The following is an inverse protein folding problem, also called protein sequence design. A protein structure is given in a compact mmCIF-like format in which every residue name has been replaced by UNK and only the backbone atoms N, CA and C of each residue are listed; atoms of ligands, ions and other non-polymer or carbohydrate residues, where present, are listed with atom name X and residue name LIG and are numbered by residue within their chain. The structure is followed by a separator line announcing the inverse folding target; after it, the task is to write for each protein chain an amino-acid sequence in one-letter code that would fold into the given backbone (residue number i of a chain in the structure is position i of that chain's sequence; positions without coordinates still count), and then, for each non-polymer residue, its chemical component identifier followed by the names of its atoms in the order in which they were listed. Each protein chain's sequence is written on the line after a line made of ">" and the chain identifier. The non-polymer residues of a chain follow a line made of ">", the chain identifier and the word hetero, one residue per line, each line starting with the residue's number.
data_IF_952611528528
#
_entry.id   IF_952611528528
#
_cell.length_a   1.000
_cell.length_b   1.000
_cell.length_c   1.000
_cell.angle_alpha   90.00
_cell.angle_beta   90.00
_cell.angle_gamma   90.00
#
_symmetry.space_group_name_H-M   'P 1'
#
loop_
_entity.id
_entity.type
_entity.pdbx_description
1 polymer ?
#
# COMPACT_ATOMS: atom_id res chain seq x y z
N UNK A 1 20.25 -6.40 -11.61
CA UNK A 1 18.66 -6.51 -11.14
C UNK A 1 18.78 -8.04 -10.01
N UNK A 2 20.02 -7.78 -8.90
CA UNK A 2 19.93 -8.79 -8.13
C UNK A 2 20.08 -8.62 -6.33
N UNK A 3 20.16 -7.35 -6.44
CA UNK A 3 20.32 -6.67 -5.19
C UNK A 3 19.20 -6.56 -4.20
N UNK A 4 17.92 -5.95 -4.90
CA UNK A 4 16.85 -5.91 -4.32
C UNK A 4 15.70 -7.06 -4.07
N UNK A 5 16.36 -8.56 -4.47
CA UNK A 5 15.73 -9.60 -3.89
C UNK A 5 16.24 -10.59 -3.01
N UNK A 6 17.57 -10.53 -3.12
CA UNK A 6 18.51 -11.26 -2.62
C UNK A 6 19.49 -10.91 -0.99
N UNK A 7 19.22 -9.60 -0.39
CA UNK A 7 19.36 -8.95 0.56
C UNK A 7 18.70 -8.73 1.70
N UNK A 8 18.88 -8.71 3.16
CA UNK A 8 18.17 -8.74 4.30
C UNK A 8 17.32 -7.29 4.16
N UNK A 9 16.15 -7.02 4.82
CA UNK A 9 15.57 -6.26 4.77
C UNK A 9 16.55 -4.53 5.59
N UNK A 10 17.11 -5.01 6.64
CA UNK A 10 17.88 -4.31 7.19
C UNK A 10 19.25 -3.90 6.23
N UNK A 11 19.71 -4.70 5.48
CA UNK A 11 20.67 -4.48 4.62
C UNK A 11 20.26 -3.60 3.67
N UNK A 12 19.26 -4.08 2.96
CA UNK A 12 18.42 -3.04 1.79
C UNK A 12 17.93 -1.44 2.88
N UNK A 13 17.51 -1.24 3.46
CA UNK A 13 17.30 -0.02 4.56
C UNK A 13 18.69 0.71 4.18
N UNK A 14 19.49 0.38 5.13
CA UNK A 14 21.27 0.91 4.87
C UNK A 14 21.73 1.25 3.22
N UNK A 15 21.56 0.33 2.47
CA UNK A 15 21.97 0.58 0.96
C UNK A 15 20.89 1.70 0.61
N UNK A 16 19.48 1.61 0.57
CA UNK A 16 19.00 2.99 0.22
C UNK A 16 18.83 4.01 0.79
N UNK A 17 19.56 4.37 2.17
CA UNK A 17 19.58 5.53 3.08
C UNK A 17 21.28 5.72 2.03
N UNK A 18 21.94 4.95 2.03
CA UNK A 18 23.29 5.27 1.40
C UNK A 18 23.30 5.75 0.00
N UNK A 19 22.69 5.24 -0.85
CA UNK A 19 22.31 5.69 -1.93
C UNK A 19 21.90 7.29 -2.32
N UNK A 20 20.62 7.18 -1.48
CA UNK A 20 19.79 8.83 -1.37
C UNK A 20 20.90 9.66 -0.98
N UNK A 21 22.20 9.47 0.05
CA UNK A 21 23.02 10.26 0.08
C UNK A 21 23.87 10.48 -1.04
N UNK A 22 24.32 9.94 -2.07
CA UNK A 22 25.32 9.82 -2.62
C UNK A 22 24.36 10.55 -4.00
N UNK A 23 23.27 9.82 -4.21
CA UNK A 23 22.65 10.14 -5.56
C UNK A 23 21.86 11.67 -5.65
N UNK A 24 21.57 12.25 -4.60
CA UNK A 24 20.46 13.32 -4.11
C UNK A 24 18.64 13.08 -4.51
N UNK A 25 18.53 11.60 -4.52
CA UNK A 25 17.04 11.67 -5.44
C UNK A 25 17.11 9.97 -4.60
N UNK A 26 15.65 9.56 -4.82
CA UNK A 26 15.12 8.62 -3.82
C UNK A 26 14.98 7.28 -5.04
N UNK A 27 15.58 5.91 -4.33
CA UNK A 27 15.03 5.03 -5.12
C UNK A 27 14.32 4.81 -5.85
N UNK A 28 13.28 5.24 -4.92
CA UNK A 28 11.72 5.33 -5.69
C UNK A 28 11.51 6.18 -6.79
N UNK A 29 12.37 7.20 -7.05
CA UNK A 29 12.46 8.32 -8.34
C UNK A 29 13.62 7.69 -9.32
N UNK A 30 14.64 6.95 -9.23
CA UNK A 30 15.29 6.33 -9.71
C UNK A 30 14.49 5.25 -10.97
N UNK A 31 13.63 3.98 -9.72
CA UNK A 31 12.87 3.24 -10.42
C UNK A 31 11.97 4.13 -11.39
N UNK A 32 11.26 4.94 -11.30
CA UNK A 32 10.77 5.68 -12.26
C UNK A 32 10.93 6.40 -13.50
N UNK A 33 12.25 6.66 -13.37
CA UNK A 33 13.12 7.24 -14.60
C UNK A 33 13.45 5.70 -15.47
N UNK A 34 14.21 5.16 -15.08
CA UNK A 34 14.47 3.84 -15.28
C UNK A 34 13.35 2.46 -16.52
N UNK A 35 12.28 2.83 -15.07
CA UNK A 35 10.92 1.85 -15.58
C UNK A 35 9.83 2.07 -15.52
N UNK A 36 8.86 1.58 -15.76
CA UNK A 36 7.77 1.71 -16.24
C UNK A 36 6.66 0.59 -16.27
N UNK A 37 5.28 0.82 -16.48
CA UNK A 37 4.12 -0.05 -15.96
C UNK A 37 4.93 -1.21 -14.68
N UNK A 38 4.37 -2.49 -14.93
CA UNK A 38 3.80 -3.61 -13.49
C UNK A 38 5.26 -3.79 -13.16
N UNK A 39 6.54 -3.60 -14.14
CA UNK A 39 7.78 -3.79 -13.33
C UNK A 39 8.36 -2.41 -12.43
N UNK A 40 7.82 -1.33 -12.63
CA UNK A 40 8.49 -0.07 -12.00
C UNK A 40 7.12 -0.27 -10.64
N UNK A 41 6.04 -0.32 -10.82
CA UNK A 41 5.12 -0.65 -9.57
C UNK A 41 5.69 -1.69 -8.75
N UNK A 42 6.35 -3.22 -9.28
CA UNK A 42 6.77 -4.21 -8.43
C UNK A 42 8.06 -3.92 -7.77
N UNK A 43 8.99 -3.20 -8.29
CA UNK A 43 9.93 -2.71 -7.64
C UNK A 43 9.66 -1.57 -6.51
N UNK A 44 8.89 -0.49 -6.76
CA UNK A 44 8.57 0.59 -6.03
C UNK A 44 7.47 -0.65 -4.73
N UNK A 45 6.97 -1.57 -5.26
CA UNK A 45 6.32 -2.17 -3.63
C UNK A 45 7.58 -2.65 -2.90
N UNK A 46 8.41 -3.35 -3.65
CA UNK A 46 9.43 -3.48 -2.61
C UNK A 46 10.62 -3.07 -1.74
N UNK A 47 10.58 -1.66 -2.58
CA UNK A 47 11.02 -0.78 -1.46
C UNK A 47 10.73 -0.08 -0.50
N UNK A 48 9.30 0.36 -0.89
CA UNK A 48 8.19 0.98 0.18
C UNK A 48 8.00 -0.38 1.45
N UNK A 49 7.88 -2.02 1.37
CA UNK A 49 8.09 -3.12 2.16
C UNK A 49 9.53 -2.72 2.88
N UNK A 50 10.31 -2.09 2.55
CA UNK A 50 11.36 -2.78 3.17
C UNK A 50 11.80 -1.05 4.01
N UNK A 51 11.03 0.05 3.53
CA UNK A 51 11.23 1.08 4.27
C UNK A 51 9.79 1.04 5.70
N UNK A 52 9.04 0.46 5.06
CA UNK A 52 7.75 0.30 6.32
C UNK A 52 6.60 -0.65 5.73
N UNK A 53 6.46 -1.97 6.04
CA UNK A 53 5.77 -2.64 6.04
C UNK A 53 4.20 -2.57 6.30
N UNK A 54 3.82 -1.76 7.43
CA UNK A 54 2.92 -1.29 8.13
C UNK A 54 2.50 -0.53 6.90
N UNK A 55 3.11 1.11 6.97
CA UNK A 55 2.55 2.66 5.86
C UNK A 55 2.60 1.54 4.77
N UNK A 56 3.22 0.65 4.35
CA UNK A 56 2.75 0.26 2.27
C UNK A 56 1.72 -0.40 2.67
N UNK A 57 0.94 -1.57 3.78
CA UNK A 57 -0.24 -2.12 4.06
C UNK A 57 -1.59 -0.87 3.99
N UNK A 58 -0.99 0.09 5.18
CA UNK A 58 -2.41 1.20 5.11
C UNK A 58 -2.55 1.72 3.66
N UNK A 59 -1.26 2.15 3.06
CA UNK A 59 -1.67 2.69 1.89
C UNK A 59 -2.49 2.15 0.55
N UNK A 60 -2.17 0.92 0.61
CA UNK A 60 -2.66 -0.12 -0.10
C UNK A 60 -4.46 -0.55 0.91
N UNK A 61 -4.59 -0.61 1.38
CA UNK A 61 -5.91 -0.52 2.17
C UNK A 61 -6.96 0.81 1.46
N UNK A 62 -5.91 1.90 1.87
CA UNK A 62 -6.82 3.07 1.53
C UNK A 62 -7.20 3.18 -0.41
N UNK A 63 -6.17 2.70 -1.10
CA UNK A 63 -5.78 2.46 -2.39
C UNK A 63 -6.93 1.67 -2.94
N UNK A 64 -7.29 0.62 -2.03
CA UNK A 64 -8.54 -0.09 -2.22
C UNK A 64 -10.02 0.17 -2.29
N UNK A 65 -10.26 1.44 -1.47
CA UNK A 65 -11.17 1.82 -1.19
C UNK A 65 -11.19 3.23 -1.74
N UNK A 66 -10.25 4.09 -2.13
CA UNK A 66 -10.55 5.37 -2.18
C UNK A 66 -11.44 5.75 -3.46
N UNK A 67 -11.72 4.70 -4.59
CA UNK A 67 -12.16 4.84 -5.69
C UNK A 67 -14.25 4.67 -6.09
N UNK A 68 -14.42 4.81 -6.75
CA UNK A 68 -15.95 4.41 -7.68
C UNK A 68 -16.05 3.40 -6.91
N UNK A 69 -16.87 2.64 -5.99
CA UNK A 69 -16.66 1.01 -5.84
C UNK A 69 -15.89 0.72 -4.97
N UNK A 70 -15.13 -0.17 -4.55
CA UNK A 70 -14.32 -1.20 -3.84
C UNK A 70 -13.54 -2.29 -4.22
N UNK A 71 -11.94 -2.56 -4.48
CA UNK A 71 -11.27 -3.63 -4.81
C UNK A 71 -11.18 -4.85 -3.51
N UNK A 72 -12.50 -5.50 -3.42
CA UNK A 72 -12.71 -6.14 -2.31
C UNK A 72 -11.73 -7.56 -2.26
N UNK A 73 -11.15 -8.07 -3.05
CA UNK A 73 -10.35 -8.75 -3.74
C UNK A 73 -8.77 -8.25 -3.20
N UNK A 74 -8.50 -7.56 -2.57
CA UNK A 74 -7.33 -6.55 -2.60
C UNK A 74 -7.59 -6.17 -0.88
N UNK A 75 -8.13 -6.25 -0.39
CA UNK A 75 -9.08 -5.45 0.81
C UNK A 75 -9.05 -6.63 1.41
N UNK A 76 -10.10 -7.81 1.40
CA UNK A 76 -10.35 -8.61 1.75
C UNK A 76 -8.69 -9.69 2.36
N UNK A 77 -8.11 -9.59 1.19
CA UNK A 77 -6.85 -10.27 1.38
C UNK A 77 -5.89 -9.94 2.20
N UNK A 78 -5.44 -8.82 2.20
CA UNK A 78 -4.59 -8.06 3.54
C UNK A 78 -5.16 -8.05 4.56
N UNK A 79 -6.58 -7.63 5.02
CA UNK A 79 -7.56 -7.90 6.49
C UNK A 79 -6.73 -9.36 6.80
N UNK A 80 -7.13 -10.74 5.84
CA UNK A 80 -6.82 -11.74 6.34
C UNK A 80 -5.40 -12.37 6.28
N UNK A 81 -4.84 -11.62 5.71
CA UNK A 81 -3.36 -12.57 5.65
C UNK A 81 -2.59 -11.19 6.97
N UNK A 82 -2.33 -10.51 7.28
CA UNK A 82 -2.01 -9.57 8.15
C UNK A 82 -2.86 -9.78 9.60
N UNK A 83 -3.97 -10.24 9.57
CA UNK A 83 -4.70 -10.51 11.18
C UNK A 83 -3.87 -10.33 12.33
N UNK A 84 -3.18 -11.33 12.09
CA UNK A 84 -2.64 -12.11 13.62
C UNK A 84 -1.06 -11.63 12.88
N UNK A 85 -0.67 -11.30 12.45
CA UNK A 85 0.90 -10.30 12.01
C UNK A 85 0.84 -9.31 12.82
N UNK A 86 0.57 -8.16 12.16
CA UNK A 86 0.51 -6.75 12.17
C UNK A 86 -0.77 -5.62 11.69
N UNK A 87 -2.01 -6.25 12.07
CA UNK A 87 -2.72 -5.69 11.20
C UNK A 87 -3.13 -4.63 13.01
N UNK A 88 -2.95 -4.56 13.53
CA UNK A 88 -3.24 -3.69 14.89
C UNK A 88 -2.29 -2.54 14.38
N UNK A 89 -0.42 -2.60 14.22
CA UNK A 89 0.14 -1.20 14.07
C UNK A 89 -0.24 -0.82 12.33
N UNK A 90 -0.93 -1.45 11.11
CA UNK A 90 -1.16 -1.39 9.67
C UNK A 90 -2.51 -0.34 10.36
N UNK A 91 -3.88 -0.55 11.43
CA UNK A 91 -5.02 0.39 11.48
C UNK A 91 -4.29 1.61 12.11
N UNK A 92 -3.09 2.03 13.41
CA UNK A 92 -2.48 2.76 13.81
C UNK A 92 -2.28 3.70 12.77
N UNK A 93 -1.41 3.38 11.55
CA UNK A 93 -0.77 3.74 10.84
C UNK A 93 -1.91 4.67 9.64
N UNK A 94 -2.59 3.34 9.33
CA UNK A 94 -3.88 4.05 8.66
C UNK A 94 -4.41 5.33 9.08
N UNK A 95 -5.26 5.09 10.32
CA UNK A 95 -5.62 6.23 10.89
C UNK A 95 -4.89 7.60 11.41
N UNK A 96 -3.27 7.34 11.29
CA UNK A 96 -2.75 8.37 11.06
C UNK A 96 -2.48 9.08 9.93
N UNK A 97 -2.49 8.00 8.88
CA UNK A 97 -2.03 8.92 7.01
C UNK A 97 -3.53 9.41 6.89
N UNK A 98 -4.76 8.75 7.31
CA UNK A 98 -6.21 9.46 6.53
C UNK A 98 -6.70 9.79 7.50
N UNK A 99 -6.74 10.18 8.91
CA UNK A 99 -7.72 11.07 10.08
C UNK A 99 -8.78 10.29 10.16
N UNK A 100 -9.01 8.86 9.51
CA UNK A 100 -9.82 7.75 10.10
C UNK A 100 -9.99 6.92 9.98
N UNK A 101 -10.68 5.99 11.00
CA UNK A 101 -10.20 4.83 11.11
C UNK A 101 -10.61 3.69 9.94
N UNK A 102 -9.95 2.57 9.94
CA UNK A 102 -9.77 1.58 8.93
C UNK A 102 -11.87 1.13 8.66
N UNK A 103 -12.10 0.91 9.92
CA UNK A 103 -13.82 0.32 10.44
C UNK A 103 -14.22 1.59 9.78
N UNK A 104 -14.10 2.97 9.56
CA UNK A 104 -15.09 3.67 9.69
C UNK A 104 -15.05 3.56 8.05
N UNK A 105 -14.00 3.33 7.10
CA UNK A 105 -13.69 3.44 5.95
C UNK A 105 -14.70 2.44 5.02
N UNK A 106 -14.33 0.53 5.76
CA UNK A 106 -15.10 0.08 5.35
C UNK A 106 -16.60 0.18 5.40
N UNK A 107 -17.11 0.88 6.36
CA UNK A 107 -18.53 0.87 6.75
C UNK A 107 -19.16 2.18 5.27
N UNK A 108 -18.46 2.97 5.62
CA UNK A 108 -18.67 4.08 4.58
C UNK A 108 -18.84 3.40 3.12
N UNK A 109 -17.58 2.70 2.66
CA UNK A 109 -17.51 1.82 1.13
C UNK A 109 -18.45 0.84 0.96
N UNK A 110 -18.65 0.26 1.83
CA UNK A 110 -19.94 -0.44 1.92
C UNK A 110 -21.18 -0.34 1.48
N UNK A 111 -21.45 0.95 2.41
CA UNK A 111 -23.19 1.92 2.42
C UNK A 111 -22.99 2.86 0.48
N UNK A 112 -22.24 2.99 0.73
CA UNK A 112 -22.08 3.42 -0.94
C UNK A 112 -22.15 2.13 -2.04
N UNK A 113 -21.52 1.41 -1.63
CA UNK A 113 -21.42 0.29 -3.29
C UNK A 113 -22.95 -0.48 -3.14
N UNK A 114 -24.15 -0.29 -2.02
CA UNK A 114 -25.74 -0.71 -1.65
C UNK A 114 -25.89 0.49 -2.46
N UNK A 115 -25.71 1.38 -2.07
CA UNK A 115 -26.45 2.77 -2.87
C UNK A 115 -26.36 2.70 -4.50
N UNK A 116 -25.41 2.74 -4.43
CA UNK A 116 -25.24 2.80 -6.21
C UNK A 116 -25.74 1.46 -7.28
N UNK A 117 -25.86 0.22 -6.32
CA UNK A 117 -26.72 -1.06 -6.60
C UNK A 117 -27.95 -0.65 -6.54
N UNK A 118 -28.38 0.42 -6.00
CA UNK A 118 -29.99 0.38 -5.60
C UNK A 118 -30.45 1.57 -6.72
N UNK A 119 -29.31 2.19 -7.06
CA UNK A 119 -29.83 3.15 -8.30
C UNK A 119 -30.02 2.62 -9.45
N UNK A 120 -28.82 1.75 -9.71
CA UNK A 120 -29.00 0.87 -11.08
C UNK A 120 -30.07 0.20 -11.20
N UNK A 121 -30.52 -0.79 -10.06
CA UNK A 121 -31.67 -1.11 -9.92
C UNK A 121 -33.24 -1.10 -10.39
N UNK A 122 -33.13 0.36 -9.18
CA UNK A 122 -34.34 1.14 -9.27
C UNK A 122 -35.03 1.83 -10.63
N UNK A 123 -33.74 1.73 -11.56
CA UNK A 123 -34.24 2.12 -13.30
C UNK A 123 -33.88 1.13 -14.58
#
# INVERSE_FOLDING_TARGET
>A
NQILVTRSYQQLRAVFDAYEGMAGHTVEDAIKREFSGAIEEGFKAIVRCVRSKVQYFAKRLHSSMAGLGTNDKTLIRIIVSRSEIDLGDIKEAFQEMYGKSLESWIKVNIALSFAFLAHHVTN
#
